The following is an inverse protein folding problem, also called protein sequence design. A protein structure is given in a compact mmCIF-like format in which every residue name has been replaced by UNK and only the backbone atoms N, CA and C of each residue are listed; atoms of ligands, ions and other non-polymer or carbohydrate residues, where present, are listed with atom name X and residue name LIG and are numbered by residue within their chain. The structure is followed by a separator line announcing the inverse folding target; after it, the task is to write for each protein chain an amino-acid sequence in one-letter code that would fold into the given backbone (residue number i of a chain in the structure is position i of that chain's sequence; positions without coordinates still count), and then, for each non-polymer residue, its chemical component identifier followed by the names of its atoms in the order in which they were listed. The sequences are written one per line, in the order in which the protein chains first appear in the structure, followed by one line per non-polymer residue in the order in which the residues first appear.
data_IF_424166115442
#
_entry.id   IF_424166115442
#
_cell.length_a   1.000
_cell.length_b   1.000
_cell.length_c   1.000
_cell.angle_alpha   90.00
_cell.angle_beta   90.00
_cell.angle_gamma   90.00
#
_symmetry.space_group_name_H-M   'P 1'
#
loop_
_entity.id
_entity.type
_entity.pdbx_description
1 polymer ?
#
# COMPACT_ATOMS: atom_id res chain seq x y z
N UNK A 1 28.18 -1.98 1.16
CA UNK A 1 27.07 -1.21 1.90
C UNK A 1 25.50 -2.18 1.42
N UNK A 2 24.76 -2.44 2.11
CA UNK A 2 23.28 -2.47 1.51
C UNK A 2 22.60 -1.70 1.10
N UNK A 3 21.90 -0.99 -0.01
CA UNK A 3 20.53 -0.12 0.02
C UNK A 3 19.60 -0.70 -0.53
N UNK A 4 18.54 -0.48 0.28
CA UNK A 4 17.25 -1.12 -0.28
C UNK A 4 16.91 -0.34 -1.42
N UNK A 5 16.30 -0.89 -2.19
CA UNK A 5 15.76 -0.51 -3.74
C UNK A 5 14.55 -0.50 -3.44
N UNK A 6 13.66 -0.72 -2.71
CA UNK A 6 11.97 -0.13 -2.34
C UNK A 6 12.13 0.51 -0.66
N UNK A 7 10.92 1.33 -0.56
CA UNK A 7 10.66 1.46 0.64
C UNK A 7 8.87 1.40 0.70
N UNK A 8 8.74 0.29 1.37
CA UNK A 8 7.42 0.00 2.47
C UNK A 8 7.11 0.88 3.54
N UNK A 9 5.87 1.49 3.85
CA UNK A 9 5.45 2.36 4.66
C UNK A 9 3.90 2.15 4.95
N UNK A 10 3.47 1.59 6.21
CA UNK A 10 2.36 1.28 6.71
C UNK A 10 2.02 2.46 7.85
N UNK A 11 0.59 3.21 7.66
CA UNK A 11 0.23 4.07 8.02
C UNK A 11 -0.22 3.24 9.49
N UNK A 12 -0.99 2.13 8.98
CA UNK A 12 -2.62 1.49 9.89
C UNK A 12 -3.56 1.69 9.42
N UNK A 13 -4.18 1.69 11.01
CA UNK A 13 -5.52 2.20 10.59
C UNK A 13 -5.96 3.80 10.79
N UNK A 14 -6.53 4.53 9.80
CA UNK A 14 -6.44 5.75 9.97
C UNK A 14 -7.83 5.70 10.94
N UNK A 15 -7.75 6.41 12.38
CA UNK A 15 -8.77 5.92 13.39
C UNK A 15 -10.02 6.91 12.94
N UNK A 16 -10.09 7.82 12.31
CA UNK A 16 -11.14 9.04 12.43
C UNK A 16 -11.50 8.80 10.87
N UNK A 17 -12.87 8.70 10.77
CA UNK A 17 -13.59 8.67 9.78
C UNK A 17 -13.41 10.42 9.38
N UNK A 18 -13.20 9.94 7.87
CA UNK A 18 -12.64 11.64 7.24
C UNK A 18 -13.89 12.30 6.74
N UNK A 19 -14.82 12.83 7.82
CA UNK A 19 -15.69 13.49 7.13
C UNK A 19 -15.07 14.95 6.95
N UNK A 20 -15.26 15.59 5.77
CA UNK A 20 -15.71 17.22 5.21
C UNK A 20 -17.23 18.17 5.62
N UNK A 21 -17.19 17.49 6.54
CA UNK A 21 -18.70 18.51 6.37
C UNK A 21 -19.82 17.80 5.51
N UNK A 22 -20.30 18.96 4.75
CA UNK A 22 -21.29 19.40 3.96
C UNK A 22 -20.73 18.01 2.45
N UNK A 23 -19.29 18.50 2.05
CA UNK A 23 -18.52 17.82 1.03
C UNK A 23 -18.16 16.23 1.51
N UNK A 24 -18.98 15.49 2.91
CA UNK A 24 -19.04 14.29 2.40
C UNK A 24 -18.20 13.31 3.34
N UNK A 25 -17.99 12.46 3.27
CA UNK A 25 -17.06 11.53 3.66
C UNK A 25 -16.19 10.84 2.37
N UNK A 26 -14.56 10.56 3.13
CA UNK A 26 -14.03 9.94 1.93
C UNK A 26 -14.11 8.41 1.89
N UNK A 27 -14.24 8.25 0.97
CA UNK A 27 -14.16 7.11 0.44
C UNK A 27 -12.76 6.47 0.37
N UNK A 28 -11.64 7.14 0.13
CA UNK A 28 -10.53 6.22 -0.21
C UNK A 28 -9.15 7.89 0.15
N UNK A 29 -8.11 6.84 0.88
CA UNK A 29 -7.34 7.65 1.21
C UNK A 29 -5.84 7.17 0.11
N UNK A 30 -5.36 7.98 -0.35
CA UNK A 30 -4.29 8.03 -0.90
C UNK A 30 -2.43 8.56 -0.33
N UNK A 31 -1.83 8.33 -0.43
CA UNK A 31 -0.59 8.74 0.18
C UNK A 31 0.51 8.05 -0.42
N UNK A 32 1.71 8.85 -0.89
CA UNK A 32 2.79 7.96 -1.13
C UNK A 32 4.10 8.83 -0.94
N UNK A 33 5.10 7.89 -0.46
CA UNK A 33 6.81 8.34 -0.01
C UNK A 33 7.65 8.69 -1.33
N UNK A 34 8.22 9.27 -1.42
CA UNK A 34 9.56 10.21 -2.40
C UNK A 34 9.66 8.49 -2.57
N UNK A 35 9.65 8.52 -4.20
CA UNK A 35 9.96 7.23 -4.89
C UNK A 35 11.56 8.25 -5.62
N UNK A 36 12.41 8.23 -5.20
CA UNK A 36 14.15 8.72 -5.53
C UNK A 36 15.16 8.11 -5.06
N UNK A 37 15.84 8.02 -6.37
CA UNK A 37 17.17 6.87 -6.48
C UNK A 37 18.23 7.34 -5.14
N UNK A 38 18.16 5.93 -4.75
CA UNK A 38 18.07 4.66 -5.33
C UNK A 38 17.01 4.03 -4.70
N UNK A 39 15.86 4.10 -4.31
CA UNK A 39 14.71 3.90 -3.75
C UNK A 39 13.63 4.08 -4.35
N UNK A 40 14.42 3.91 -6.06
CA UNK A 40 12.91 3.98 -7.00
C UNK A 40 12.01 3.31 -7.24
N UNK A 41 11.84 2.63 -5.56
CA UNK A 41 9.85 2.07 -5.55
C UNK A 41 9.77 2.21 -4.02
N UNK A 42 8.28 2.42 -3.84
CA UNK A 42 7.69 3.05 -2.49
C UNK A 42 6.42 2.16 -2.65
N UNK A 43 6.45 1.29 -1.89
CA UNK A 43 4.51 0.60 -1.57
C UNK A 43 4.15 1.91 -0.03
N UNK A 44 2.97 2.03 -0.07
CA UNK A 44 2.59 2.79 0.48
C UNK A 44 1.10 2.30 0.94
N UNK A 45 0.85 1.27 2.47
CA UNK A 45 -0.69 0.97 2.61
C UNK A 45 -1.46 2.03 3.93
N UNK A 46 -2.42 2.27 4.22
CA UNK A 46 -3.43 2.93 4.77
C UNK A 46 -4.85 1.99 5.09
N UNK A 47 -5.08 2.30 6.13
CA UNK A 47 -6.75 1.63 5.92
C UNK A 47 -7.92 2.28 6.38
N UNK A 48 -8.63 2.34 5.84
CA UNK A 48 -10.08 3.28 6.69
C UNK A 48 -11.40 2.83 6.20
N UNK A 49 -12.64 3.26 6.60
CA UNK A 49 -13.48 2.36 6.13
C UNK A 49 -13.92 0.71 6.06
N UNK A 50 -13.09 -0.04 6.61
CA UNK A 50 -12.92 -1.39 6.59
C UNK A 50 -12.36 -1.80 5.86
N UNK A 51 -11.58 -0.96 4.48
CA UNK A 51 -10.85 -0.82 3.44
C UNK A 51 -9.07 -1.12 3.70
N UNK A 52 -8.67 -1.99 2.87
CA UNK A 52 -6.72 -1.36 2.72
C UNK A 52 -6.89 -1.00 1.34
N UNK A 53 -6.22 0.57 1.03
CA UNK A 53 -5.36 1.25 0.45
C UNK A 53 -4.36 1.10 0.19
N UNK A 54 -3.49 0.74 -0.88
CA UNK A 54 -2.34 0.65 -1.18
C UNK A 54 -1.93 1.74 -2.48
N UNK A 55 -0.88 2.28 -2.41
CA UNK A 55 -0.16 2.88 -3.38
C UNK A 55 1.05 2.55 -3.72
N UNK A 56 1.38 2.31 -5.13
CA UNK A 56 2.61 2.15 -5.50
C UNK A 56 3.12 3.11 -6.21
N UNK A 57 4.23 3.90 -5.78
CA UNK A 57 4.78 4.57 -6.93
C UNK A 57 6.68 4.22 -7.23
N UNK A 58 6.79 4.50 -8.80
CA UNK A 58 7.92 4.48 -8.73
C UNK A 58 8.42 5.10 -9.88
N UNK A 59 9.95 5.48 -9.97
CA UNK A 59 10.77 6.13 -10.73
C UNK A 59 10.24 5.45 -12.77
N UNK A 60 10.35 6.24 -13.13
CA UNK A 60 10.17 6.11 -14.56
C UNK A 60 11.54 5.30 -15.38
N UNK A 61 12.61 6.07 -14.95
CA UNK A 61 14.25 5.34 -14.78
C UNK A 61 13.97 4.25 -14.77
N UNK A 62 13.32 3.25 -13.50
CA UNK A 62 13.18 1.76 -13.78
C UNK A 62 11.59 1.32 -14.03
N UNK A 63 10.70 1.89 -14.05
CA UNK A 63 9.97 0.97 -14.91
C UNK A 63 9.03 1.91 -15.37
N UNK A 64 9.12 2.08 -16.84
CA UNK A 64 7.73 2.76 -17.68
C UNK A 64 6.27 2.25 -17.45
N UNK A 65 5.49 2.73 -17.89
CA UNK A 65 4.26 2.91 -17.74
C UNK A 65 3.56 1.32 -18.06
N UNK A 66 4.10 1.18 -19.06
CA UNK A 66 3.41 -0.68 -18.97
C UNK A 66 3.97 -1.59 -18.01
N UNK A 67 5.31 -1.32 -17.65
CA UNK A 67 5.73 -2.49 -16.38
C UNK A 67 5.19 -1.56 -15.37
N UNK A 68 4.94 -0.87 -14.59
CA UNK A 68 4.41 -0.38 -14.00
C UNK A 68 2.69 -1.06 -13.58
N UNK A 69 1.77 -0.91 -14.70
CA UNK A 69 0.74 -1.13 -14.77
C UNK A 69 0.80 -2.43 -14.31
N UNK A 70 1.57 -3.61 -15.40
CA UNK A 70 1.88 -4.78 -14.72
C UNK A 70 2.28 -5.25 -13.41
N UNK A 71 2.98 -4.00 -12.79
CA UNK A 71 3.59 -3.86 -11.27
C UNK A 71 2.26 -4.13 -10.59
N UNK A 72 1.64 -3.01 -10.67
CA UNK A 72 0.47 -2.95 -10.19
C UNK A 72 -0.51 -3.97 -9.93
N UNK A 73 -0.95 -4.92 -11.33
CA UNK A 73 -1.80 -6.15 -11.59
C UNK A 73 -1.13 -7.25 -10.78
N UNK A 74 0.47 -7.43 -10.37
CA UNK A 74 0.92 -8.42 -9.89
C UNK A 74 0.71 -8.29 -8.32
N UNK A 75 0.57 -6.93 -8.25
CA UNK A 75 0.18 -6.34 -6.70
C UNK A 75 -1.11 -6.76 -6.34
N UNK A 76 -2.09 -6.50 -7.06
CA UNK A 76 -3.90 -6.96 -6.67
C UNK A 76 -3.62 -8.50 -6.14
N UNK A 77 -3.29 -9.13 -7.37
CA UNK A 77 -2.97 -10.46 -7.20
C UNK A 77 -2.65 -10.97 -6.36
N UNK A 78 -1.30 -10.76 -6.06
CA UNK A 78 -0.65 -10.83 -4.45
C UNK A 78 -1.66 -10.66 -3.54
N UNK A 79 -2.24 -9.21 -3.48
CA UNK A 79 -2.81 -9.35 -1.95
C UNK A 79 -4.08 -9.99 -1.66
N UNK A 80 -5.08 -10.60 -3.12
CA UNK A 80 -5.85 -10.97 -3.15
C UNK A 80 -5.61 -12.49 -2.60
N UNK A 81 -4.74 -13.32 -3.27
CA UNK A 81 -3.91 -14.27 -2.71
C UNK A 81 -3.97 -14.29 -0.92
N UNK A 82 -3.07 -13.60 -0.57
CA UNK A 82 -2.73 -13.02 0.62
C UNK A 82 -3.67 -13.16 1.20
N UNK A 83 -4.77 -12.41 0.89
CA UNK A 83 -6.70 -12.60 2.02
C UNK A 83 -6.81 -13.74 2.01
N UNK A 84 -6.96 -14.90 1.05
CA UNK A 84 -7.12 -16.07 1.03
C UNK A 84 -6.36 -17.06 2.89
N UNK A 85 -5.03 -16.92 2.45
CA UNK A 85 -4.25 -17.15 3.50
C UNK A 85 -4.20 -16.36 4.63
N UNK A 86 -5.27 -16.31 5.40
CA UNK A 86 -5.41 -16.59 6.69
C UNK A 86 -5.00 -17.56 7.81
N UNK A 87 -3.75 -17.54 8.27
CA UNK A 87 -3.13 -18.19 9.33
C UNK A 87 -4.32 -18.21 10.49
N UNK A 88 -4.44 -19.60 11.18
CA UNK A 88 -5.78 -19.90 12.01
C UNK A 88 -4.87 -18.81 13.55
N UNK A 89 -6.13 -17.89 13.93
CA UNK A 89 -5.20 -17.05 15.43
C UNK A 89 -3.95 -17.93 15.96
N UNK A 90 -3.03 -17.91 16.22
CA UNK A 90 -2.23 -18.40 16.98
C UNK A 90 -2.45 -18.49 18.23
N UNK A 91 -2.90 -19.35 18.97
CA UNK A 91 -3.23 -19.68 20.09
C UNK A 91 -2.33 -19.35 20.91
N UNK A 92 -1.77 -18.00 21.89
CA UNK A 92 -1.02 -17.97 22.54
C UNK A 92 -1.10 -18.73 23.69
N UNK A 93 0.23 -19.34 24.04
CA UNK A 93 -0.03 -20.63 25.43
C UNK A 93 -0.23 -19.54 26.41
N UNK A 94 -1.05 -19.89 27.50
CA UNK A 94 -0.97 -18.99 28.52
C UNK A 94 0.08 -18.74 29.52
#
# INVERSE_FOLDING_TARGET
RWTSTALVTNIGRVPYALHFGDAGRATAVWFSAPARMPRGLSVAAASTGGRLHVTLRWSRALLGDAAGAHLADLFDQSLSAASEVTPSPHTRPS
#
